data_IF_817804696691
#
_entry.id   IF_817804696691
#
_cell.length_a   1.000
_cell.length_b   1.000
_cell.length_c   1.000
_cell.angle_alpha   90.00
_cell.angle_beta   90.00
_cell.angle_gamma   90.00
#
_symmetry.space_group_name_H-M   'P 1'
#
loop_
_entity.id
_entity.type
_entity.pdbx_description
1 polymer ?
#
# COMPACT_ATOMS: atom_id res chain seq x y z
N UNK A 1 67.58 17.13 -5.18
CA UNK A 1 66.41 18.29 -5.17
C UNK A 1 65.12 17.93 -6.67
N UNK A 2 63.90 17.17 -6.33
CA UNK A 2 62.99 17.49 -7.11
C UNK A 2 62.66 18.51 -8.63
N UNK A 3 61.61 17.44 -9.11
CA UNK A 3 60.83 17.70 -10.49
C UNK A 3 61.17 17.41 -11.73
N UNK A 4 60.29 16.51 -12.35
CA UNK A 4 58.99 16.74 -12.48
C UNK A 4 58.04 15.82 -13.42
N UNK A 5 56.68 15.61 -13.45
CA UNK A 5 56.07 14.72 -14.13
C UNK A 5 55.70 14.99 -15.39
N UNK A 6 55.69 14.20 -16.38
CA UNK A 6 55.23 14.02 -17.96
C UNK A 6 56.07 13.14 -18.69
N UNK A 7 55.84 11.58 -18.80
CA UNK A 7 54.12 11.41 -19.87
C UNK A 7 53.51 9.72 -19.47
N UNK A 8 52.68 10.16 -19.36
CA UNK A 8 51.95 8.61 -18.73
C UNK A 8 50.86 8.55 -20.54
N UNK A 9 51.80 7.37 -20.71
CA UNK A 9 50.95 7.08 -21.88
C UNK A 9 51.78 5.81 -22.64
N UNK A 10 51.84 5.15 -22.64
CA UNK A 10 51.57 3.77 -23.47
C UNK A 10 51.82 2.03 -23.25
N UNK A 11 50.34 1.22 -23.17
CA UNK A 11 50.90 0.05 -23.99
C UNK A 11 50.66 -0.64 -22.13
N UNK A 12 49.24 -0.74 -21.57
CA UNK A 12 48.56 -1.54 -20.75
C UNK A 12 47.55 -2.22 -21.96
N UNK A 13 47.55 -2.61 -22.44
CA UNK A 13 46.46 -3.69 -23.20
C UNK A 13 45.78 -3.64 -22.30
N UNK A 14 44.42 -3.01 -22.04
CA UNK A 14 43.79 -3.33 -20.88
C UNK A 14 42.83 -4.26 -22.51
N UNK A 15 43.02 -5.06 -22.46
CA UNK A 15 41.98 -6.09 -23.47
C UNK A 15 40.40 -5.97 -22.76
N UNK A 16 39.27 -4.99 -23.41
CA UNK A 16 38.26 -5.48 -23.15
C UNK A 16 37.70 -6.77 -22.86
N UNK A 17 37.88 -7.78 -21.69
CA UNK A 17 37.32 -8.63 -21.89
C UNK A 17 35.86 -8.73 -22.37
N UNK A 18 35.38 -9.07 -22.93
CA UNK A 18 33.74 -8.85 -23.25
C UNK A 18 33.07 -9.84 -22.24
N UNK A 19 32.34 -9.13 -21.32
CA UNK A 19 31.31 -9.42 -20.64
C UNK A 19 30.35 -10.31 -21.51
N UNK A 20 30.29 -11.51 -21.69
CA UNK A 20 29.55 -12.15 -22.25
C UNK A 20 28.09 -12.22 -21.13
N UNK A 21 27.37 -11.35 -21.03
CA UNK A 21 26.13 -11.61 -21.14
C UNK A 21 24.81 -12.56 -21.50
N UNK A 22 25.26 -13.61 -22.28
CA UNK A 22 25.09 -14.70 -23.12
C UNK A 22 24.08 -15.39 -21.97
N UNK A 23 22.64 -14.89 -21.66
CA UNK A 23 22.12 -15.97 -21.36
C UNK A 23 22.58 -17.15 -21.75
N UNK A 24 22.54 -18.37 -21.52
CA UNK A 24 22.30 -19.54 -21.52
C UNK A 24 20.95 -19.93 -22.08
N UNK A 25 20.06 -20.05 -23.00
CA UNK A 25 19.09 -20.74 -23.26
C UNK A 25 18.92 -21.99 -22.56
N UNK A 26 18.18 -21.78 -21.35
CA UNK A 26 17.88 -23.24 -20.52
C UNK A 26 17.21 -24.23 -21.87
N UNK A 27 18.08 -25.08 -22.43
CA UNK A 27 17.32 -26.39 -22.88
C UNK A 27 16.51 -27.41 -22.21
N UNK A 28 16.41 -27.25 -21.61
CA UNK A 28 15.19 -28.01 -20.57
C UNK A 28 14.55 -26.72 -19.34
N UNK A 29 13.99 -26.08 -20.16
CA UNK A 29 12.95 -25.44 -19.19
C UNK A 29 11.21 -25.77 -19.65
N UNK A 30 10.77 -26.55 -19.19
CA UNK A 30 9.18 -26.97 -18.66
C UNK A 30 8.85 -25.05 -18.66
N UNK A 31 8.75 -24.46 -19.81
CA UNK A 31 8.40 -22.89 -19.61
C UNK A 31 6.82 -23.47 -19.10
N UNK A 32 6.42 -22.49 -18.05
CA UNK A 32 5.13 -22.81 -17.35
C UNK A 32 4.67 -22.93 -18.15
N UNK A 33 3.52 -23.27 -18.83
CA UNK A 33 2.08 -23.74 -20.58
C UNK A 33 1.39 -21.58 -19.95
N UNK A 34 1.66 -21.48 -18.78
CA UNK A 34 0.55 -20.36 -18.88
C UNK A 34 1.35 -19.10 -17.92
N UNK A 35 1.69 -17.87 -17.89
CA UNK A 35 2.60 -16.64 -17.70
C UNK A 35 1.42 -16.56 -15.91
N UNK A 36 2.45 -16.55 -14.84
CA UNK A 36 1.88 -15.87 -13.19
C UNK A 36 0.84 -14.97 -13.23
N UNK A 37 0.87 -14.00 -14.32
CA UNK A 37 -0.32 -12.52 -14.34
C UNK A 37 -1.29 -13.66 -15.17
N UNK A 38 -1.19 -14.13 -16.27
CA UNK A 38 -2.42 -14.93 -16.55
C UNK A 38 -3.60 -16.14 -15.64
N UNK A 39 -2.08 -16.89 -14.70
CA UNK A 39 -3.56 -17.34 -13.41
C UNK A 39 -3.58 -16.16 -12.71
N UNK A 40 -2.79 -15.31 -12.35
CA UNK A 40 -3.14 -14.30 -11.30
C UNK A 40 -4.74 -13.59 -12.10
N UNK A 41 -4.68 -13.29 -13.09
CA UNK A 41 -6.07 -12.71 -13.45
C UNK A 41 -7.24 -13.91 -13.59
N UNK A 42 -6.53 -15.33 -13.78
CA UNK A 42 -7.58 -16.22 -13.66
C UNK A 42 -8.10 -16.46 -12.25
N UNK A 43 -7.54 -16.60 -11.39
CA UNK A 43 -7.60 -16.54 -9.81
C UNK A 43 -8.82 -15.50 -9.53
N UNK A 44 -8.39 -13.93 -10.14
CA UNK A 44 -8.73 -12.36 -9.89
C UNK A 44 -10.37 -13.17 -10.68
N UNK A 45 -10.26 -13.35 -11.84
CA UNK A 45 -11.67 -13.58 -12.51
C UNK A 45 -12.59 -14.36 -11.75
N UNK A 46 -11.98 -15.43 -10.60
CA UNK A 46 -12.51 -16.20 -10.09
C UNK A 46 -13.48 -16.35 -9.23
N UNK A 47 -12.65 -15.33 -8.63
CA UNK A 47 -13.01 -14.72 -7.03
C UNK A 47 -13.58 -13.33 -6.93
N UNK A 48 -13.21 -12.76 -7.66
CA UNK A 48 -13.78 -11.18 -7.20
C UNK A 48 -14.81 -11.18 -8.44
N UNK A 49 -15.13 -11.86 -9.35
CA UNK A 49 -16.62 -11.90 -9.87
C UNK A 49 -17.84 -12.36 -9.47
N UNK A 50 -17.61 -13.15 -8.42
CA UNK A 50 -18.44 -13.48 -7.22
C UNK A 50 -18.26 -12.62 -5.66
N UNK A 51 -17.53 -12.28 -5.77
CA UNK A 51 -17.34 -11.02 -4.17
C UNK A 51 -17.75 -9.65 -5.12
N UNK A 52 -17.65 -8.88 -6.32
CA UNK A 52 -18.05 -7.79 -6.81
C UNK A 52 -19.35 -7.87 -7.44
N UNK A 53 -19.82 -8.88 -8.04
CA UNK A 53 -20.98 -9.32 -9.32
C UNK A 53 -20.76 -8.25 -10.43
N UNK A 54 -21.78 -7.32 -10.41
CA UNK A 54 -21.83 -6.39 -11.30
C UNK A 54 -20.43 -5.50 -11.74
N UNK A 55 -19.86 -4.78 -10.37
CA UNK A 55 -19.22 -4.24 -10.70
C UNK A 55 -17.86 -4.68 -11.05
N UNK A 56 -17.74 -6.08 -10.75
CA UNK A 56 -16.10 -6.70 -11.45
C UNK A 56 -15.53 -6.20 -12.85
N UNK A 57 -16.67 -6.31 -13.90
CA UNK A 57 -15.82 -5.87 -14.71
C UNK A 57 -15.45 -4.28 -15.12
N UNK A 58 -15.68 -3.54 -14.08
CA UNK A 58 -15.26 -1.92 -14.25
C UNK A 58 -13.92 -2.20 -13.20
N UNK A 59 -13.93 -2.81 -12.39
CA UNK A 59 -12.77 -2.87 -11.50
C UNK A 59 -11.60 -3.50 -12.02
N UNK A 60 -12.09 -4.90 -13.10
CA UNK A 60 -11.08 -5.57 -14.11
C UNK A 60 -10.50 -4.56 -14.99
N UNK A 61 -10.96 -3.73 -15.64
CA UNK A 61 -10.80 -3.20 -16.68
C UNK A 61 -9.79 -2.06 -16.14
N UNK A 62 -10.14 -1.24 -14.82
CA UNK A 62 -9.38 -0.37 -14.67
C UNK A 62 -7.93 -1.09 -13.85
N UNK A 63 -8.04 -2.47 -13.16
CA UNK A 63 -6.89 -3.32 -13.04
C UNK A 63 -5.72 -3.41 -13.81
N UNK A 64 -6.79 -3.34 -15.14
CA UNK A 64 -5.83 -3.96 -16.70
C UNK A 64 -5.10 -2.57 -17.31
N UNK A 65 -5.48 -1.30 -16.65
CA UNK A 65 -5.23 0.09 -17.26
C UNK A 65 -4.06 0.28 -16.31
N UNK A 66 -3.84 1.63 -16.87
CA UNK A 66 -2.75 2.49 -16.52
C UNK A 66 -3.33 3.07 -14.82
N UNK A 67 -2.33 3.20 -14.15
CA UNK A 67 -3.20 3.49 -12.68
C UNK A 67 -2.99 5.51 -12.84
N UNK A 68 -4.08 5.79 -11.93
CA UNK A 68 -3.86 7.28 -11.84
C UNK A 68 -2.61 7.61 -10.22
N UNK A 69 -1.86 8.09 -10.42
CA UNK A 69 -0.83 8.98 -9.54
C UNK A 69 -0.86 9.76 -8.62
N UNK A 70 -0.67 10.08 -7.56
CA UNK A 70 -0.74 11.23 -6.38
C UNK A 70 0.23 11.87 -6.80
N UNK A 71 1.12 13.19 -6.27
CA UNK A 71 2.09 13.41 -6.20
C UNK A 71 2.15 13.83 -4.21
N UNK A 72 3.09 13.16 -3.48
CA UNK A 72 3.32 13.61 -1.85
C UNK A 72 4.20 14.46 -2.13
N UNK A 73 4.23 15.84 -1.81
CA UNK A 73 4.88 17.17 -1.93
C UNK A 73 5.91 16.89 -0.56
N UNK A 74 7.38 16.57 -0.88
CA UNK A 74 8.29 16.37 0.27
C UNK A 74 8.34 17.82 1.06
N UNK A 75 8.39 17.53 2.22
CA UNK A 75 7.83 18.71 3.33
C UNK A 75 9.43 19.14 3.79
N UNK A 76 10.34 18.40 3.32
CA UNK A 76 11.81 19.04 3.90
C UNK A 76 12.60 19.84 2.15
N UNK A 77 11.33 19.89 1.20
CA UNK A 77 11.91 20.63 -0.05
C UNK A 77 11.04 22.22 0.33
N UNK A 78 11.36 23.04 -0.47
CA UNK A 78 10.44 24.11 -1.04
C UNK A 78 8.87 24.17 -1.46
N UNK A 79 8.59 23.41 -0.50
CA UNK A 79 7.04 23.15 -0.31
C UNK A 79 6.12 23.65 -1.06
N UNK A 80 5.95 25.01 -0.90
CA UNK A 80 4.88 26.02 -1.65
C UNK A 80 5.73 26.28 -2.68
N UNK A 81 6.55 26.34 -3.51
CA UNK A 81 7.17 26.17 -4.80
C UNK A 81 6.79 24.98 -5.51
N UNK A 82 7.12 24.18 -4.89
CA UNK A 82 6.78 22.67 -5.79
C UNK A 82 4.90 22.29 -5.87
N UNK A 83 4.09 23.09 -4.71
CA UNK A 83 2.72 22.62 -4.74
C UNK A 83 2.16 23.81 -5.48
N UNK A 84 2.68 25.23 -5.68
CA UNK A 84 2.58 25.56 -7.22
C UNK A 84 2.72 25.31 -8.45
N UNK A 85 3.75 24.54 -8.49
CA UNK A 85 4.06 23.70 -9.92
C UNK A 85 3.13 22.40 -10.21
N UNK A 86 3.07 21.85 -9.08
CA UNK A 86 1.55 20.85 -9.51
C UNK A 86 0.30 21.58 -9.68
N UNK A 87 -0.19 22.69 -8.97
CA UNK A 87 -1.26 23.06 -9.84
C UNK A 87 -0.98 23.66 -10.98
N UNK A 88 -0.14 24.37 -11.14
CA UNK A 88 0.09 24.83 -12.63
C UNK A 88 -0.07 23.34 -13.54
N UNK A 89 -0.39 22.04 -13.26
CA UNK A 89 -0.49 20.89 -14.46
C UNK A 89 -1.67 20.67 -14.20
N UNK A 90 -2.57 21.57 -13.63
CA UNK A 90 -3.73 21.39 -13.00
C UNK A 90 -4.38 19.96 -12.01
N UNK A 91 -2.96 19.51 -11.17
CA UNK A 91 -3.34 19.15 -9.96
C UNK A 91 -3.68 19.02 -8.81
N UNK A 92 -4.81 18.69 -8.45
CA UNK A 92 -5.38 19.29 -7.26
C UNK A 92 -4.64 18.62 -5.61
N UNK A 93 -4.17 18.99 -4.79
CA UNK A 93 -4.30 18.95 -3.33
C UNK A 93 -5.65 18.25 -2.96
N UNK A 94 -6.03 17.05 -2.83
CA UNK A 94 -6.95 16.34 -2.61
C UNK A 94 -7.06 15.99 -1.51
N UNK A 95 -6.35 16.11 -0.41
CA UNK A 95 -6.13 16.16 1.16
C UNK A 95 -6.48 17.21 1.79
N UNK A 96 -6.09 18.38 1.38
CA UNK A 96 -6.37 19.87 1.75
C UNK A 96 -8.12 19.87 1.43
N UNK A 97 -8.47 19.52 0.02
CA UNK A 97 -9.72 19.78 -0.43
C UNK A 97 -10.49 19.09 0.93
N UNK A 98 -10.03 17.81 1.03
CA UNK A 98 -10.96 16.89 1.94
C UNK A 98 -10.87 17.64 3.20
N UNK A 99 -10.03 18.01 3.57
CA UNK A 99 -9.93 18.75 4.96
C UNK A 99 -10.89 20.02 5.45
N UNK A 100 -11.01 21.00 4.23
CA UNK A 100 -11.58 22.20 4.27
C UNK A 100 -13.31 21.92 4.20
N UNK A 101 -13.62 20.31 4.07
CA UNK A 101 -14.64 20.03 3.94
C UNK A 101 -15.18 19.91 5.66
N UNK A 102 -14.55 19.13 6.37
CA UNK A 102 -14.43 19.01 7.53
C UNK A 102 -15.22 20.10 8.18
N UNK A 103 -16.48 19.70 8.79
CA UNK A 103 -16.79 20.59 10.03
C UNK A 103 -17.07 20.11 11.19
N UNK A 104 -16.36 20.65 12.05
CA UNK A 104 -16.05 20.32 13.69
C UNK A 104 -17.07 19.82 14.59
N UNK A 105 -18.25 19.42 14.74
CA UNK A 105 -19.36 19.25 15.48
C UNK A 105 -19.65 17.89 15.64
N UNK A 106 -19.04 16.81 15.32
CA UNK A 106 -18.85 15.70 16.07
C UNK A 106 -17.83 14.91 16.60
N UNK A 107 -16.69 15.62 17.55
CA UNK A 107 -16.13 14.99 17.74
C UNK A 107 -15.75 16.04 19.01
N UNK A 108 -16.10 15.49 20.45
CA UNK A 108 -15.48 15.47 22.11
C UNK A 108 -14.06 15.17 22.26
N UNK A 109 -13.20 15.87 22.38
CA UNK A 109 -11.93 15.89 22.94
C UNK A 109 -11.39 14.63 22.38
N UNK A 110 -10.34 14.62 21.90
CA UNK A 110 -8.53 14.20 22.29
C UNK A 110 -7.74 14.26 20.91
N UNK A 111 -7.06 15.93 21.56
CA UNK A 111 -5.67 16.35 20.83
C UNK A 111 -4.73 15.18 20.60
N UNK A 112 -4.69 13.74 20.10
CA UNK A 112 -3.39 13.39 20.21
C UNK A 112 -2.19 13.76 18.90
N UNK A 113 -1.09 14.53 19.37
CA UNK A 113 0.23 14.49 18.38
C UNK A 113 0.18 13.54 18.36
N UNK A 114 0.78 13.31 16.96
CA UNK A 114 1.55 12.16 16.46
C UNK A 114 2.72 11.54 17.13
N UNK A 115 2.27 10.61 18.13
CA UNK A 115 3.69 9.80 18.69
C UNK A 115 4.17 8.63 17.36
N UNK A 116 5.13 9.56 16.59
CA UNK A 116 5.56 8.69 15.60
C UNK A 116 6.54 6.96 16.65
N UNK A 117 6.48 6.10 16.29
CA UNK A 117 7.00 4.76 16.62
C UNK A 117 7.60 4.68 15.41
N UNK A 118 9.15 5.34 15.20
CA UNK A 118 9.85 4.81 14.47
C UNK A 118 10.10 3.47 14.62
N UNK A 119 10.29 2.70 13.80
CA UNK A 119 10.77 1.10 13.61
C UNK A 119 12.03 1.22 12.44
N UNK A 120 13.17 1.22 13.03
CA UNK A 120 14.46 1.40 12.19
C UNK A 120 15.01 -0.24 11.71
N UNK A 121 14.58 -0.15 10.40
CA UNK A 121 14.90 -1.55 9.85
C UNK A 121 13.75 -2.24 8.94
N UNK A 122 13.21 -1.81 7.73
CA UNK A 122 12.41 -2.73 7.36
C UNK A 122 13.38 -4.04 6.85
N UNK A 123 13.02 -5.19 7.03
CA UNK A 123 13.91 -6.31 6.16
C UNK A 123 12.58 -6.44 5.37
N UNK A 124 12.03 -6.40 4.24
CA UNK A 124 11.11 -7.11 3.35
C UNK A 124 11.67 -8.53 3.50
N UNK A 125 10.96 -9.73 3.60
CA UNK A 125 11.03 -11.11 3.19
C UNK A 125 10.60 -11.60 1.62
N UNK A 126 11.22 -11.42 0.64
CA UNK A 126 10.93 -11.31 -0.39
C UNK A 126 10.16 -13.09 -0.97
N UNK A 127 9.07 -13.34 -0.63
CA UNK A 127 8.35 -14.14 -0.66
C UNK A 127 6.64 -13.88 -0.48
N UNK A 128 5.96 -14.68 -1.74
CA UNK A 128 4.42 -14.22 -1.59
C UNK A 128 3.40 -14.19 -0.53
N UNK A 129 2.76 -12.87 -0.32
CA UNK A 129 1.87 -12.96 0.97
C UNK A 129 1.14 -13.75 1.12
N UNK A 130 1.16 -14.92 2.11
CA UNK A 130 0.14 -15.93 2.86
C UNK A 130 -0.75 -15.41 3.78
N UNK A 131 -1.91 -15.92 3.57
CA UNK A 131 -2.82 -15.22 4.69
C UNK A 131 -2.41 -15.01 5.95
N UNK A 132 -1.14 -15.79 6.48
CA UNK A 132 -0.57 -16.68 7.66
C UNK A 132 0.38 -15.45 7.77
N UNK A 133 1.31 -15.18 6.73
CA UNK A 133 2.01 -13.65 7.33
C UNK A 133 1.38 -12.45 7.22
N UNK A 134 0.42 -12.17 7.58
CA UNK A 134 -0.62 -10.88 6.66
C UNK A 134 -1.16 -10.98 8.59
N UNK A 135 -1.24 -12.14 8.93
CA UNK A 135 -2.23 -12.42 10.25
C UNK A 135 -1.25 -12.08 11.33
N UNK A 136 -0.03 -12.87 11.10
CA UNK A 136 1.34 -12.72 12.07
C UNK A 136 1.89 -11.41 12.02
N UNK A 137 1.94 -10.54 10.96
CA UNK A 137 2.64 -9.02 11.19
C UNK A 137 1.51 -8.36 12.08
N UNK A 138 0.15 -8.47 11.85
CA UNK A 138 -0.68 -7.75 12.01
C UNK A 138 -0.61 -7.52 13.64
N UNK A 139 -1.40 -9.05 13.93
CA UNK A 139 -0.91 -9.63 15.58
C UNK A 139 0.37 -9.05 16.29
N UNK A 140 1.29 -9.05 15.65
CA UNK A 140 2.80 -8.36 16.65
C UNK A 140 2.71 -6.83 16.43
N UNK A 141 1.79 -6.35 15.63
CA UNK A 141 1.92 -4.80 15.44
C UNK A 141 0.65 -4.19 16.80
N UNK A 142 -0.36 -5.40 16.85
CA UNK A 142 -1.03 -4.84 18.14
C UNK A 142 -0.58 -5.16 19.47
N UNK A 143 0.20 -6.20 19.77
CA UNK A 143 0.70 -6.91 21.21
C UNK A 143 1.87 -5.46 21.16
N UNK A 144 2.37 -4.80 20.38
CA UNK A 144 3.50 -4.00 20.28
C UNK A 144 2.85 -2.78 20.64
N UNK A 145 1.70 -2.74 20.46
CA UNK A 145 0.51 -1.08 20.43
C UNK A 145 0.35 -0.93 21.78
N UNK A 146 0.70 0.01 22.94
CA UNK A 146 0.38 0.26 23.88
C UNK A 146 -1.28 0.03 24.37
N UNK A 147 -1.87 -0.04 25.22
CA UNK A 147 -3.12 -0.21 25.96
C UNK A 147 -3.44 1.67 25.77
N UNK A 148 -4.84 1.79 24.74
CA UNK A 148 -5.21 2.87 24.48
C UNK A 148 -4.98 2.97 23.41
N UNK A 149 -3.77 2.71 22.79
CA UNK A 149 -3.22 3.24 21.18
C UNK A 149 -3.78 2.89 20.00
N UNK A 150 -3.23 3.19 19.11
CA UNK A 150 -4.12 2.71 17.52
C UNK A 150 -3.15 1.93 16.77
N UNK A 151 -3.26 1.11 15.57
CA UNK A 151 -3.04 0.43 14.74
C UNK A 151 -3.67 0.58 13.35
N UNK A 152 -3.26 0.72 12.51
CA UNK A 152 -4.04 0.44 10.76
C UNK A 152 -2.89 -0.35 10.21
N UNK A 153 -4.34 -1.47 9.60
CA UNK A 153 -4.12 -2.39 9.03
C UNK A 153 -4.44 -2.49 7.37
N UNK A 154 -3.53 -2.26 6.70
CA UNK A 154 -3.74 -1.94 5.16
C UNK A 154 -3.43 -3.08 3.93
N UNK A 155 -3.97 -3.06 3.28
CA UNK A 155 -3.29 -4.18 2.05
C UNK A 155 -3.79 -3.31 0.33
N UNK A 156 -3.17 -3.70 -0.59
CA UNK A 156 -3.39 -3.49 -1.65
C UNK A 156 -3.96 -4.75 -2.47
N UNK A 157 -4.90 -5.60 -2.06
CA UNK A 157 -5.87 -6.56 -2.37
C UNK A 157 -7.23 -6.46 -2.18
N UNK A 158 -8.32 -6.86 -3.07
CA UNK A 158 -9.29 -6.70 -3.07
C UNK A 158 -9.93 -8.34 -2.11
N UNK A 159 -9.05 -9.08 -1.84
CA UNK A 159 -9.98 -10.16 -1.26
C UNK A 159 -10.26 -10.07 0.11
N UNK A 160 -11.52 -10.26 0.53
CA UNK A 160 -11.89 -10.19 1.82
C UNK A 160 -11.04 -11.16 2.91
N UNK A 161 -10.59 -12.39 2.59
CA UNK A 161 -9.97 -13.33 3.06
C UNK A 161 -8.61 -12.51 3.87
N UNK A 162 -7.84 -11.67 2.69
CA UNK A 162 -6.46 -11.34 3.36
C UNK A 162 -7.05 -9.41 3.88
N UNK A 163 -8.26 -9.45 3.93
CA UNK A 163 -9.08 -8.24 4.50
C UNK A 163 -9.41 -8.31 5.60
N UNK A 164 -11.02 -7.81 5.51
CA UNK A 164 -11.87 -8.64 6.69
C UNK A 164 -11.73 -9.34 7.77
N UNK A 165 -11.54 -10.65 7.02
CA UNK A 165 -11.44 -11.79 7.79
C UNK A 165 -9.56 -11.74 8.66
N UNK A 166 -8.51 -10.94 8.03
CA UNK A 166 -7.61 -10.92 8.54
C UNK A 166 -7.83 -10.04 10.05
N UNK A 167 -8.33 -9.30 10.15
CA UNK A 167 -8.95 -7.94 11.21
C UNK A 167 -9.85 -8.65 12.13
N UNK A 168 -10.68 -9.53 11.90
CA UNK A 168 -11.57 -10.33 12.64
C UNK A 168 -10.94 -11.57 13.34
N UNK A 169 -10.21 -11.94 12.21
CA UNK A 169 -9.58 -13.31 13.04
C UNK A 169 -8.31 -12.64 14.01
N UNK A 170 -7.64 -12.07 14.26
CA UNK A 170 -6.75 -11.71 14.56
C UNK A 170 -7.03 -10.97 15.85
N UNK A 171 -8.51 -10.01 15.89
CA UNK A 171 -9.12 -9.55 16.82
C UNK A 171 -9.45 -10.57 17.68
N UNK A 172 -11.06 -11.50 17.41
CA UNK A 172 -11.03 -12.56 18.10
C UNK A 172 -9.71 -13.75 18.66
N UNK A 173 -8.47 -13.86 17.77
CA UNK A 173 -7.11 -14.55 18.35
C UNK A 173 -6.48 -14.00 19.70
N UNK A 174 -6.70 -12.65 19.45
CA UNK A 174 -6.25 -11.49 20.67
C UNK A 174 -6.99 -11.56 22.20
N UNK A 175 -8.23 -11.61 21.95
CA UNK A 175 -9.15 -11.54 22.48
C UNK A 175 -9.00 -12.97 23.50
N UNK A 176 -9.07 -14.26 22.72
CA UNK A 176 -9.27 -15.91 23.18
C UNK A 176 -7.65 -16.23 23.90
N UNK A 177 -6.59 -15.50 23.22
CA UNK A 177 -5.09 -16.37 23.92
C UNK A 177 -4.48 -14.96 24.55
N UNK A 178 -5.01 -13.65 24.64
CA UNK A 178 -3.84 -12.59 25.17
C UNK A 178 -4.42 -12.09 25.96
N UNK A 179 -6.09 -12.24 26.11
CA UNK A 179 -7.24 -11.28 26.81
C UNK A 179 -6.87 -9.61 26.41
N UNK A 180 -6.25 -9.60 24.78
CA UNK A 180 -6.29 -8.01 24.47
C UNK A 180 -7.78 -7.91 23.70
N UNK A 181 -8.12 -6.87 24.20
CA UNK A 181 -9.83 -6.52 23.41
C UNK A 181 -9.20 -4.98 22.46
N UNK A 182 -9.42 -5.47 21.36
CA UNK A 182 -9.61 -4.48 20.19
C UNK A 182 -10.37 -4.02 19.93
N UNK A 183 -10.51 -3.01 19.55
CA UNK A 183 -12.12 -2.24 18.93
C UNK A 183 -11.70 -1.55 17.62
N UNK A 184 -12.44 -1.63 16.12
CA UNK A 184 -12.19 -1.57 15.69
C UNK A 184 -13.25 0.54 15.44
N UNK A 185 -12.49 1.06 14.63
CA UNK A 185 -12.31 2.59 14.48
C UNK A 185 -13.90 2.47 13.68
N UNK A 186 -14.48 3.83 13.97
CA UNK A 186 -15.57 3.75 12.20
C UNK A 186 -14.68 5.13 11.77
N UNK A 187 -14.60 4.52 10.20
CA UNK A 187 -14.04 5.53 9.26
C UNK A 187 -15.38 6.16 8.04
N UNK A 188 -15.97 5.95 8.85
CA UNK A 188 -17.40 6.48 8.06
C UNK A 188 -17.18 7.95 7.34
N UNK A 189 -17.01 8.81 8.37
CA UNK A 189 -16.94 9.90 7.76
C UNK A 189 -15.81 10.29 7.36
N UNK A 190 -14.51 9.80 7.87
CA UNK A 190 -13.40 10.06 6.42
C UNK A 190 -13.32 9.36 5.22
N UNK A 191 -14.49 7.57 4.74
CA UNK A 191 -14.82 7.47 3.82
C UNK A 191 -15.46 8.77 3.23
N UNK A 192 -16.24 9.89 3.72
CA UNK A 192 -17.02 10.61 2.88
C UNK A 192 -16.40 11.74 2.44
N UNK A 193 -15.06 12.69 3.24
CA UNK A 193 -14.23 13.17 3.65
C UNK A 193 -13.34 13.12 1.60
N UNK A 194 -13.14 11.93 1.58
CA UNK A 194 -12.64 11.05 0.60
C UNK A 194 -13.10 10.64 -1.26
N UNK A 195 -14.51 10.72 -1.02
CA UNK A 195 -15.49 10.15 -1.81
C UNK A 195 -15.16 10.95 -2.65
N UNK A 196 -14.95 12.13 -2.87
CA UNK A 196 -14.60 12.85 -4.32
C UNK A 196 -13.43 12.52 -5.11
N UNK A 197 -12.57 12.09 -4.31
CA UNK A 197 -11.52 11.67 -5.13
C UNK A 197 -11.09 10.08 -5.19
N UNK A 198 -11.89 9.44 -4.39
CA UNK A 198 -11.34 7.94 -5.11
C UNK A 198 -12.93 7.09 -4.74
N UNK A 199 -13.28 5.95 -5.24
CA UNK A 199 -13.86 4.75 -5.52
C UNK A 199 -14.05 4.23 -4.45
N UNK A 200 -15.09 4.31 -3.63
CA UNK A 200 -15.29 3.23 -1.89
C UNK A 200 -16.44 2.06 -2.38
N UNK A 201 -15.59 0.39 -2.46
CA UNK A 201 -16.42 -0.20 -1.83
C UNK A 201 -17.78 -0.09 -0.98
N UNK A 202 -19.05 0.06 -0.85
CA UNK A 202 -20.11 0.42 0.21
C UNK A 202 -20.19 -0.85 1.26
N UNK A 203 -20.10 -2.22 0.81
CA UNK A 203 -20.12 -3.21 1.71
C UNK A 203 -19.06 -3.89 2.42
N UNK A 204 -18.30 -3.10 2.94
CA UNK A 204 -16.95 -3.49 3.79
C UNK A 204 -17.47 -3.55 5.21
N UNK A 205 -17.62 -4.69 5.88
CA UNK A 205 -18.05 -5.19 7.41
C UNK A 205 -17.37 -4.19 8.06
N UNK A 206 -16.17 -4.07 7.95
CA UNK A 206 -15.05 -3.54 8.90
C UNK A 206 -14.18 -2.76 7.92
N UNK A 207 -13.51 -1.90 8.14
CA UNK A 207 -12.53 -0.71 7.23
C UNK A 207 -12.81 -0.22 6.18
N UNK A 208 -12.78 0.32 5.60
CA UNK A 208 -13.21 0.83 3.81
C UNK A 208 -11.89 0.35 2.79
N UNK A 209 -12.82 -0.10 1.48
CA UNK A 209 -11.77 -0.56 0.48
C UNK A 209 -11.86 0.49 -0.40
N UNK A 210 -10.75 0.96 -0.95
CA UNK A 210 -10.68 1.73 -2.48
C UNK A 210 -10.62 1.07 -3.45
N UNK A 211 -11.63 0.92 -4.34
CA UNK A 211 -11.59 0.40 -5.60
C UNK A 211 -11.27 0.85 -6.93
N UNK A 212 -10.09 0.16 -7.63
CA UNK A 212 -9.86 0.67 -9.37
C UNK A 212 -11.26 1.33 -10.04
N UNK A 213 -11.54 1.74 -10.83
CA UNK A 213 -12.50 3.25 -11.30
C UNK A 213 -11.25 3.68 -12.26
N UNK A 214 -11.67 3.53 -13.20
CA UNK A 214 -11.52 4.19 -14.98
C UNK A 214 -11.25 5.34 -15.18
N UNK A 215 -11.87 7.03 -13.95
CA UNK A 215 -12.11 7.55 -13.59
C UNK A 215 -11.12 8.33 -12.42
N UNK A 216 -10.79 7.74 -11.21
CA UNK A 216 -10.51 7.68 -10.55
C UNK A 216 -9.43 6.30 -10.34
N UNK A 217 -8.54 5.50 -10.80
CA UNK A 217 -7.81 4.72 -10.90
C UNK A 217 -7.30 4.67 -10.39
N UNK A 218 -6.98 4.44 -8.76
CA UNK A 218 -6.64 4.50 -7.53
C UNK A 218 -6.59 3.10 -7.13
N UNK A 219 -5.46 2.08 -5.97
CA UNK A 219 -6.04 1.05 -5.26
C UNK A 219 -5.66 0.00 -6.19
N UNK A 220 -5.75 -1.27 -5.94
CA UNK A 220 -7.17 -1.12 -4.71
C UNK A 220 -6.39 -1.23 -3.33
N UNK A 221 -6.60 -0.70 -2.28
CA UNK A 221 -6.36 -0.36 -0.85
C UNK A 221 -7.69 -0.20 0.39
N UNK A 222 -6.86 -1.72 0.92
CA UNK A 222 -7.93 -1.73 2.26
C UNK A 222 -7.33 -0.98 3.26
N UNK A 223 -7.60 -0.66 4.37
CA UNK A 223 -7.11 -0.03 5.04
C UNK A 223 -8.26 -0.69 6.52
N UNK A 224 -7.93 -0.50 7.57
CA UNK A 224 -8.61 -0.61 8.91
C UNK A 224 -8.14 -0.17 9.92
N UNK A 225 -8.89 0.90 11.01
CA UNK A 225 -7.90 1.39 12.11
C UNK A 225 -8.58 0.56 13.16
N UNK A 226 -7.74 0.49 13.95
CA UNK A 226 -8.46 -0.25 15.35
C UNK A 226 -7.82 0.61 16.38
N UNK A 227 -8.09 -0.06 17.88
CA UNK A 227 -7.74 0.67 18.59
C UNK A 227 -7.57 -0.41 19.80
N UNK A 228 -6.21 -0.72 20.41
CA UNK A 228 -6.50 -1.50 21.53
C UNK A 228 -6.83 -0.79 22.79
N UNK A 229 -7.67 -1.75 23.61
CA UNK A 229 -7.88 -1.34 24.77
C UNK A 229 -7.29 -1.90 26.42
N UNK A 230 -7.15 -2.83 26.57
CA UNK A 230 -6.09 -3.50 26.98
C UNK A 230 -4.93 -3.84 26.60
#
# INVERSE_FOLDING_TARGET
MLKGVRELMRLVDLALVPRRHRHKKKWAATEPKFPASQLALQNFDMTYSVQFGDLWPSIRVSLLSEQKYGALVNNFAASDHESAKLEQVNAKDFVNEAISHWDPEAESDHSVAPSTAYSPNLRCPASGFSLLLSLSVFRAGLLATKPGGHVVYSTCSLSHLQNEYVVQGTTELLANQYSIKVRVEDLSHFRKLFMDTFCFFQSCQVGKLVLPNLIANFGPMYFCKMRRLT
#
